data_IF_868476588437
#
_entry.id   IF_868476588437
#
_cell.length_a   1.000
_cell.length_b   1.000
_cell.length_c   1.000
_cell.angle_alpha   90.00
_cell.angle_beta   90.00
_cell.angle_gamma   90.00
#
_symmetry.space_group_name_H-M   'P 1'
#
loop_
_entity.id
_entity.type
_entity.pdbx_description
1 polymer ?
#
# COMPACT_ATOMS: atom_id res chain seq x y z
N UNK A 1 -5.71 10.06 5.43
CA UNK A 1 -6.26 10.39 3.94
C UNK A 1 -6.99 11.65 3.64
N UNK A 2 -6.94 12.69 5.11
CA UNK A 2 -7.78 14.44 4.83
C UNK A 2 -6.93 14.89 3.90
N UNK A 3 -5.92 14.42 3.03
CA UNK A 3 -5.16 15.08 1.82
C UNK A 3 -5.94 14.48 0.73
N UNK A 4 -6.03 13.48 0.49
CA UNK A 4 -6.21 12.27 -0.36
C UNK A 4 -7.48 12.74 -1.22
N UNK A 5 -7.53 13.41 -2.74
CA UNK A 5 -8.60 13.95 -3.80
C UNK A 5 -9.53 12.74 -4.03
N UNK A 6 -10.57 13.01 -4.70
CA UNK A 6 -11.60 12.01 -5.26
C UNK A 6 -10.79 11.47 -6.98
N UNK A 7 -10.24 12.79 -7.42
CA UNK A 7 -9.55 12.74 -8.55
C UNK A 7 -8.17 12.19 -8.56
N UNK A 8 -7.73 12.15 -7.70
CA UNK A 8 -5.95 11.47 -7.33
C UNK A 8 -6.29 10.08 -7.20
N UNK A 9 -7.20 10.03 -6.45
CA UNK A 9 -7.61 8.48 -6.16
C UNK A 9 -8.40 7.73 -7.72
N UNK A 10 -8.96 8.16 -8.56
CA UNK A 10 -9.43 7.88 -9.86
C UNK A 10 -8.22 7.75 -10.93
N UNK A 11 -7.15 8.71 -10.63
CA UNK A 11 -6.09 8.49 -11.75
C UNK A 11 -4.90 7.97 -11.19
N UNK A 12 -5.21 7.51 -9.44
CA UNK A 12 -4.05 6.56 -9.65
C UNK A 12 -4.62 4.79 -9.82
N UNK A 13 -5.82 5.09 -9.20
CA UNK A 13 -6.23 3.46 -9.35
C UNK A 13 -6.45 3.41 -10.95
N UNK A 14 -6.57 4.44 -12.18
CA UNK A 14 -6.26 4.02 -13.35
C UNK A 14 -4.72 3.74 -13.89
N UNK A 15 -3.76 4.58 -13.40
CA UNK A 15 -2.33 4.52 -13.44
C UNK A 15 -1.66 2.98 -12.43
N UNK A 16 -2.51 2.77 -11.49
CA UNK A 16 -2.12 1.18 -11.34
C UNK A 16 -1.81 0.26 -12.36
N UNK A 17 -3.02 0.05 -13.57
CA UNK A 17 -3.08 -0.54 -14.12
C UNK A 17 -1.99 -1.07 -15.12
N UNK A 18 -1.25 0.24 -15.75
CA UNK A 18 -0.29 -0.11 -16.55
C UNK A 18 1.01 -0.46 -15.38
N UNK A 19 1.23 0.35 -14.20
CA UNK A 19 2.31 0.30 -13.67
C UNK A 19 2.43 -1.67 -13.07
N UNK A 20 1.28 -2.19 -12.79
CA UNK A 20 0.77 -3.69 -12.87
C UNK A 20 1.40 -3.91 -13.70
N UNK A 21 1.46 -3.99 -15.15
CA UNK A 21 1.29 -4.50 -16.03
C UNK A 21 3.03 -4.41 -16.23
N UNK A 22 3.45 -3.24 -16.32
CA UNK A 22 5.64 -3.08 -16.85
C UNK A 22 5.86 -4.32 -16.17
N UNK A 23 5.63 -4.41 -14.72
CA UNK A 23 5.86 -5.64 -13.76
C UNK A 23 6.05 -6.70 -14.25
N UNK A 24 4.70 -7.20 -15.16
CA UNK A 24 4.36 -8.65 -15.19
C UNK A 24 5.23 -8.77 -16.77
N UNK A 25 5.38 -8.11 -17.49
CA UNK A 25 6.38 -8.17 -19.07
C UNK A 25 7.31 -9.39 -18.52
N UNK A 26 8.38 -9.00 -17.87
CA UNK A 26 9.46 -9.89 -17.95
C UNK A 26 9.33 -11.24 -17.81
N UNK A 27 8.70 -11.11 -16.50
CA UNK A 27 8.25 -12.41 -15.71
C UNK A 27 6.99 -13.32 -16.39
N UNK A 28 6.55 -13.00 -17.23
CA UNK A 28 5.50 -13.62 -18.03
C UNK A 28 6.27 -14.30 -19.81
N UNK A 29 7.39 -13.39 -19.81
CA UNK A 29 8.26 -14.16 -20.90
C UNK A 29 7.59 -13.35 -22.16
N UNK A 30 7.08 -11.86 -22.03
CA UNK A 30 6.37 -11.49 -23.34
C UNK A 30 7.31 -10.57 -23.93
N UNK A 31 8.43 -10.29 -23.49
CA UNK A 31 9.90 -8.81 -23.63
C UNK A 31 10.85 -9.43 -23.31
N UNK A 32 11.90 -9.87 -23.80
CA UNK A 32 13.28 -10.35 -23.60
C UNK A 32 13.85 -8.77 -23.25
N UNK A 33 13.83 -7.58 -23.45
CA UNK A 33 14.58 -6.34 -23.50
C UNK A 33 15.01 -6.58 -21.96
N UNK A 34 16.17 -5.54 -21.93
CA UNK A 34 16.84 -5.39 -20.91
C UNK A 34 15.64 -4.28 -19.76
N UNK A 35 14.74 -3.58 -20.21
CA UNK A 35 14.07 -2.19 -19.67
C UNK A 35 13.11 -3.23 -18.76
N UNK A 36 12.80 -4.80 -18.80
CA UNK A 36 12.03 -5.16 -17.85
C UNK A 36 12.72 -5.84 -16.80
N UNK A 37 12.10 -5.37 -15.84
CA UNK A 37 12.85 -6.67 -14.66
C UNK A 37 11.83 -7.71 -14.24
N UNK A 38 12.70 -8.98 -14.11
CA UNK A 38 12.46 -9.87 -13.58
C UNK A 38 12.25 -10.00 -11.75
N UNK A 39 11.13 -9.96 -11.24
CA UNK A 39 11.09 -9.54 -9.86
C UNK A 39 10.09 -10.88 -9.27
N UNK A 40 9.86 -11.23 -7.92
CA UNK A 40 8.97 -12.09 -7.55
C UNK A 40 7.57 -11.72 -7.41
N UNK A 41 6.27 -12.39 -7.67
CA UNK A 41 5.41 -11.91 -7.76
C UNK A 41 4.72 -10.75 -6.18
N UNK A 42 5.00 -11.31 -4.98
CA UNK A 42 5.15 -10.37 -4.13
C UNK A 42 5.46 -9.26 -4.25
N UNK A 43 7.26 -8.87 -4.74
CA UNK A 43 7.44 -8.00 -4.77
C UNK A 43 6.69 -7.37 -6.01
N UNK A 44 6.54 -7.63 -6.94
CA UNK A 44 5.60 -6.91 -8.25
C UNK A 44 4.45 -5.94 -6.84
N UNK A 45 3.75 -6.98 -6.58
CA UNK A 45 2.44 -6.46 -5.65
C UNK A 45 2.71 -5.10 -5.07
N UNK A 46 3.89 -5.58 -3.97
CA UNK A 46 4.46 -4.56 -3.69
C UNK A 46 5.10 -3.24 -4.12
N UNK A 47 5.65 -3.21 -4.71
CA UNK A 47 5.73 -2.58 -5.73
C UNK A 47 4.59 -1.32 -6.51
N UNK A 48 3.61 -2.09 -7.26
CA UNK A 48 2.85 -1.35 -8.16
C UNK A 48 2.09 -0.62 -6.72
N UNK A 49 1.43 -1.25 -5.40
CA UNK A 49 0.90 -0.64 -4.43
C UNK A 49 1.75 0.75 -4.04
N UNK A 50 2.70 0.71 -3.90
CA UNK A 50 3.72 1.76 -3.52
C UNK A 50 3.71 3.23 -4.35
N UNK A 51 3.88 2.77 -5.30
CA UNK A 51 3.99 3.59 -6.83
C UNK A 51 2.47 4.24 -7.33
N UNK A 52 1.86 3.70 -6.90
CA UNK A 52 0.18 4.07 -7.04
C UNK A 52 -0.11 4.64 -5.86
N UNK A 53 0.38 4.50 -4.48
CA UNK A 53 0.28 5.69 -3.41
C UNK A 53 1.21 6.95 -3.86
N UNK A 54 2.51 6.50 -4.17
CA UNK A 54 2.75 7.59 -4.24
C UNK A 54 2.42 9.26 -5.67
N UNK A 55 1.59 8.14 -6.53
CA UNK A 55 1.10 9.25 -7.22
C UNK A 55 -0.23 9.53 -7.15
N UNK A 56 -1.03 8.97 -6.57
CA UNK A 56 -2.13 9.80 -5.62
C UNK A 56 -2.00 10.70 -5.18
N UNK A 57 -0.87 10.66 -4.10
CA UNK A 57 -0.34 11.46 -2.57
C UNK A 57 0.78 13.06 -3.89
N UNK A 58 1.00 12.84 -4.49
CA UNK A 58 1.60 13.79 -5.97
C UNK A 58 0.22 14.54 -6.15
N UNK A 59 -0.34 13.78 -7.29
CA UNK A 59 -1.58 14.83 -7.36
C UNK A 59 -2.43 15.09 -6.73
N UNK A 60 -3.19 14.43 -5.64
CA UNK A 60 -3.76 14.96 -4.19
C UNK A 60 -2.95 16.37 -3.78
N UNK A 61 -1.80 16.18 -3.73
CA UNK A 61 -1.07 18.08 -3.23
C UNK A 61 -0.74 18.75 -4.41
N UNK A 62 -0.31 18.37 -5.66
CA UNK A 62 -0.42 19.70 -6.40
C UNK A 62 -2.00 20.17 -6.73
N UNK A 63 -2.92 19.29 -6.38
CA UNK A 63 -4.21 19.77 -6.87
C UNK A 63 -4.62 20.94 -5.59
N UNK A 64 -4.26 20.40 -4.26
CA UNK A 64 -4.94 20.90 -3.65
C UNK A 64 -3.92 22.06 -2.53
N UNK A 65 -2.45 21.99 -3.25
CA UNK A 65 -1.41 22.56 -2.48
C UNK A 65 -1.37 21.92 -0.80
N UNK A 66 -1.61 20.80 -0.72
CA UNK A 66 -1.76 20.22 0.75
C UNK A 66 -2.43 20.49 1.61
N UNK A 67 -3.27 21.46 1.32
CA UNK A 67 -5.04 21.53 1.93
C UNK A 67 -5.66 20.45 2.08
N UNK A 68 -6.48 20.34 3.25
CA UNK A 68 -7.41 18.60 3.49
C UNK A 68 -8.74 18.79 2.82
N UNK A 69 -9.07 17.77 1.86
CA UNK A 69 -10.00 17.72 1.22
C UNK A 69 -11.31 17.65 1.91
N UNK A 70 -12.72 18.27 1.56
CA UNK A 70 -14.02 18.95 1.74
C UNK A 70 -14.67 17.29 2.05
N UNK A 71 -13.74 16.11 2.01
CA UNK A 71 -14.81 15.32 1.64
C UNK A 71 -13.86 14.15 2.83
N UNK A 72 -12.24 14.38 3.15
CA UNK A 72 -11.66 13.80 3.90
C UNK A 72 -12.04 12.95 5.08
N UNK A 73 -11.80 12.06 5.65
CA UNK A 73 -11.87 11.47 6.62
C UNK A 73 -11.72 11.98 8.03
N UNK A 74 -11.96 12.78 8.54
CA UNK A 74 -11.47 13.35 9.93
C UNK A 74 -11.14 11.42 10.43
N UNK A 75 -9.79 11.35 11.01
CA UNK A 75 -9.25 10.33 11.55
C UNK A 75 -8.95 10.58 12.87
N UNK A 76 -9.95 10.63 14.29
CA UNK A 76 -9.36 10.88 14.89
C UNK A 76 -8.55 9.78 16.36
N UNK A 77 -8.19 10.23 17.22
CA UNK A 77 -7.28 8.94 18.56
C UNK A 77 -8.61 8.03 19.21
N UNK A 78 -9.78 9.02 18.90
CA UNK A 78 -10.65 7.82 19.61
C UNK A 78 -11.41 7.01 18.19
N UNK A 79 -10.93 7.07 17.33
CA UNK A 79 -11.53 5.90 16.16
C UNK A 79 -10.43 4.66 16.46
N UNK A 80 -9.35 4.69 17.17
CA UNK A 80 -7.96 3.34 17.25
C UNK A 80 -7.95 2.86 19.18
N UNK A 81 -9.31 3.78 19.37
CA UNK A 81 -9.25 2.97 21.35
C UNK A 81 -10.06 1.68 20.93
N UNK A 82 -8.84 0.98 21.41
CA UNK A 82 -9.26 -0.17 21.71
C UNK A 82 -9.38 -0.84 22.92
N UNK A 83 -10.23 -1.69 24.35
CA UNK A 83 -10.17 -2.03 24.81
C UNK A 83 -9.12 -3.05 25.54
N UNK A 84 -9.08 -3.01 26.87
CA UNK A 84 -8.01 -3.62 27.60
C UNK A 84 -7.79 -4.64 27.36
N UNK A 85 -9.19 -5.71 27.28
CA UNK A 85 -9.27 -7.43 26.68
C UNK A 85 -8.71 -7.08 25.47
N UNK A 86 -9.23 -6.62 24.33
CA UNK A 86 -8.09 -6.60 23.09
C UNK A 86 -7.39 -6.78 23.14
N UNK A 87 -6.53 -5.64 23.73
CA UNK A 87 -5.07 -5.63 23.28
C UNK A 87 -4.26 -6.63 24.34
N UNK A 88 -4.72 -7.27 25.11
CA UNK A 88 -4.14 -8.07 25.63
C UNK A 88 -4.08 -9.71 24.97
N UNK A 89 -5.15 -9.54 23.93
CA UNK A 89 -5.87 -11.22 23.26
C UNK A 89 -4.54 -10.83 22.30
N UNK A 90 -4.46 -9.21 21.34
CA UNK A 90 -3.68 -9.08 20.15
C UNK A 90 -2.30 -9.45 20.55
N UNK A 91 -1.48 -8.94 21.53
CA UNK A 91 -0.56 -9.20 22.12
C UNK A 91 0.38 -10.78 22.31
N UNK A 92 -0.90 -11.43 22.93
CA UNK A 92 -1.07 -13.26 23.25
C UNK A 92 -0.31 -13.71 21.61
N UNK A 93 -1.58 -13.23 20.43
CA UNK A 93 -1.46 -13.56 19.27
C UNK A 93 -0.03 -13.36 18.46
N UNK A 94 0.20 -12.07 19.02
CA UNK A 94 1.55 -11.54 18.06
C UNK A 94 2.55 -12.75 18.70
N UNK A 95 2.84 -12.75 20.29
CA UNK A 95 4.00 -13.36 20.66
C UNK A 95 3.81 -14.90 20.39
N UNK A 96 2.75 -15.65 20.22
CA UNK A 96 2.66 -16.96 19.56
C UNK A 96 3.48 -16.97 18.03
N UNK A 97 3.13 -15.95 17.25
CA UNK A 97 3.65 -15.42 15.77
C UNK A 97 5.41 -15.20 15.82
N UNK A 98 5.62 -14.69 17.23
CA UNK A 98 7.00 -14.24 16.78
C UNK A 98 7.47 -15.77 17.10
N UNK A 99 7.13 -16.51 18.47
CA UNK A 99 7.48 -17.67 19.06
C UNK A 99 7.52 -19.14 17.67
N UNK A 100 6.47 -18.83 16.62
CA UNK A 100 6.75 -19.53 16.12
C UNK A 100 7.70 -19.78 14.97
N UNK A 101 7.69 -18.43 14.22
CA UNK A 101 8.32 -17.71 13.49
C UNK A 101 10.11 -18.20 13.97
N UNK A 102 10.48 -17.92 15.31
CA UNK A 102 11.62 -17.99 16.13
C UNK A 102 12.16 -19.65 15.58
N UNK A 103 10.92 -20.43 16.10
CA UNK A 103 11.07 -21.45 16.58
C UNK A 103 11.66 -22.87 15.04
N UNK A 104 10.97 -22.19 13.96
CA UNK A 104 10.75 -22.80 12.62
C UNK A 104 12.45 -22.10 11.78
N UNK A 105 12.51 -20.81 11.85
CA UNK A 105 13.35 -20.13 11.45
C UNK A 105 15.11 -19.58 12.43
N UNK A 106 14.63 -20.15 13.34
CA UNK A 106 16.48 -20.37 13.88
C UNK A 106 17.30 -21.38 13.58
#
# INVERSE_FOLDING_TARGET
MEKTTNKAAIIGALVSIPIAMYFKVAPKGWSDSALFVDIPFMDQMGYTALLTMFVIVLISYVQHNGKDDEKGIDISKETFKTSPIFNIGSMLVMLVLVALYAFFWA
#
